data_IF_032720047897
#
_entry.id   IF_032720047897
#
_cell.length_a   1.000
_cell.length_b   1.000
_cell.length_c   1.000
_cell.angle_alpha   90.00
_cell.angle_beta   90.00
_cell.angle_gamma   90.00
#
_symmetry.space_group_name_H-M   'P 1'
#
loop_
_entity.id
_entity.type
_entity.pdbx_description
1 polymer ?
#
# COMPACT_ATOMS: atom_id res chain seq x y z
N UNK A 1 -23.09 -11.14 -1.89
CA UNK A 1 -22.30 -10.40 -2.64
C UNK A 1 -21.91 -9.98 -1.53
N UNK A 2 -20.42 -9.56 -2.27
CA UNK A 2 -19.13 -9.27 -1.19
C UNK A 2 -19.26 -7.97 -0.85
N UNK A 3 -20.36 -7.13 -0.99
CA UNK A 3 -20.80 -5.77 -0.88
C UNK A 3 -20.98 -5.13 0.67
N UNK A 4 -21.43 -6.42 1.58
CA UNK A 4 -21.66 -6.77 2.98
C UNK A 4 -20.12 -6.37 4.00
N UNK A 5 -19.71 -5.20 4.54
CA UNK A 5 -18.29 -4.64 5.59
C UNK A 5 -17.97 -6.04 6.14
N UNK A 6 -18.96 -7.07 6.65
CA UNK A 6 -18.83 -8.53 7.10
C UNK A 6 -17.89 -9.17 6.21
N UNK A 7 -18.83 -9.29 5.13
CA UNK A 7 -17.53 -10.26 3.97
C UNK A 7 -16.23 -9.73 3.65
N UNK A 8 -16.23 -8.70 3.26
CA UNK A 8 -15.02 -7.66 2.80
C UNK A 8 -14.15 -8.07 4.06
N UNK A 9 -13.90 -8.42 5.15
CA UNK A 9 -13.71 -8.36 6.51
C UNK A 9 -12.96 -9.69 6.28
N UNK A 10 -13.94 -10.88 6.29
CA UNK A 10 -13.38 -11.79 6.30
C UNK A 10 -12.82 -12.24 5.49
N UNK A 11 -12.85 -12.22 4.39
CA UNK A 11 -12.22 -11.97 2.39
C UNK A 11 -10.63 -11.78 3.08
N UNK A 12 -10.30 -10.52 3.67
CA UNK A 12 -8.83 -9.77 3.99
C UNK A 12 -8.32 -10.80 4.73
N UNK A 13 -8.60 -11.05 5.92
CA UNK A 13 -8.31 -11.93 6.92
C UNK A 13 -8.17 -13.48 6.51
N UNK A 14 -9.09 -14.01 5.50
CA UNK A 14 -8.80 -15.45 4.88
C UNK A 14 -7.37 -15.06 4.07
N UNK A 15 -7.09 -14.35 3.26
CA UNK A 15 -5.92 -14.01 2.48
C UNK A 15 -4.88 -14.24 3.33
N UNK A 16 -4.75 -13.22 4.32
CA UNK A 16 -3.67 -12.94 5.24
C UNK A 16 -3.22 -14.22 5.94
N UNK A 17 -4.26 -15.40 6.37
CA UNK A 17 -3.61 -16.43 6.68
C UNK A 17 -3.76 -17.60 5.49
N UNK A 18 -3.78 -17.09 4.89
CA UNK A 18 -3.70 -18.56 3.39
C UNK A 18 -2.02 -17.57 3.06
N UNK A 19 -2.25 -17.27 2.40
CA UNK A 19 -0.98 -16.67 1.46
C UNK A 19 -1.06 -15.27 1.08
N UNK A 20 0.28 -14.95 2.02
CA UNK A 20 0.30 -13.48 2.00
C UNK A 20 0.42 -12.69 0.68
N UNK A 21 1.39 -13.13 -0.54
CA UNK A 21 1.22 -12.43 -1.73
C UNK A 21 0.03 -12.91 -2.55
N UNK A 22 -1.24 -14.10 -2.79
CA UNK A 22 -2.20 -14.42 -3.81
C UNK A 22 -3.32 -13.51 -3.97
N UNK A 23 -2.99 -12.81 -4.29
CA UNK A 23 -4.64 -11.46 -4.74
C UNK A 23 -5.80 -12.36 -5.36
N UNK A 24 -6.97 -12.03 -5.22
CA UNK A 24 -7.99 -12.77 -5.83
C UNK A 24 -7.88 -12.45 -7.38
N UNK A 25 -8.43 -13.53 -7.90
CA UNK A 25 -8.69 -13.73 -9.36
C UNK A 25 -9.01 -12.30 -10.15
N UNK A 26 -10.17 -11.79 -9.37
CA UNK A 26 -10.47 -10.41 -10.60
C UNK A 26 -9.77 -9.29 -8.97
N UNK A 27 -9.00 -9.60 -8.56
CA UNK A 27 -8.44 -8.17 -7.57
C UNK A 27 -7.98 -7.30 -8.46
N UNK A 28 -8.09 -6.13 -7.76
CA UNK A 28 -8.02 -4.67 -8.44
C UNK A 28 -6.21 -4.15 -7.31
N UNK A 29 -6.16 -5.09 -6.70
CA UNK A 29 -4.74 -4.86 -6.08
C UNK A 29 -3.52 -6.30 -5.95
N UNK A 30 -2.69 -6.11 -5.28
CA UNK A 30 -2.06 -7.00 -4.74
C UNK A 30 -1.74 -6.74 -3.29
N UNK A 31 -1.61 -7.54 -2.12
CA UNK A 31 -0.88 -7.12 -1.00
C UNK A 31 -0.31 -8.16 -0.25
N UNK A 32 0.69 -7.84 -0.20
CA UNK A 32 2.01 -8.54 0.53
C UNK A 32 2.31 -8.02 1.66
N UNK A 33 1.52 -8.76 3.05
CA UNK A 33 1.80 -8.83 4.55
C UNK A 33 3.17 -9.04 4.75
N UNK A 34 3.57 -8.16 6.12
CA UNK A 34 4.71 -8.35 6.18
C UNK A 34 4.45 -8.80 8.01
N UNK A 35 4.77 -10.10 8.67
CA UNK A 35 4.57 -10.39 10.31
C UNK A 35 5.74 -9.23 10.73
N UNK A 36 5.26 -8.19 11.66
CA UNK A 36 6.10 -7.77 12.33
C UNK A 36 6.24 -6.34 11.68
N UNK A 37 5.99 -6.00 10.64
CA UNK A 37 6.08 -4.41 10.37
C UNK A 37 5.29 -4.29 10.52
N UNK A 38 5.82 -2.53 11.08
CA UNK A 38 4.98 -1.16 11.09
C UNK A 38 4.67 -0.55 10.34
N UNK A 39 5.07 -0.60 8.89
CA UNK A 39 4.75 0.20 7.88
C UNK A 39 4.38 -0.47 6.24
N UNK A 40 3.17 -0.04 6.48
CA UNK A 40 2.74 -0.66 4.74
C UNK A 40 2.74 0.59 3.59
N UNK A 41 3.85 0.02 2.56
CA UNK A 41 4.05 0.91 1.63
C UNK A 41 2.98 0.50 0.26
N UNK A 42 2.51 2.05 -0.15
CA UNK A 42 1.40 2.15 -0.80
C UNK A 42 2.18 2.76 -2.40
N UNK A 43 1.67 1.94 -3.39
CA UNK A 43 2.53 2.17 -4.73
C UNK A 43 1.99 1.66 -5.91
N UNK A 44 1.76 2.49 -7.35
CA UNK A 44 1.11 1.65 -8.34
C UNK A 44 2.37 2.47 -9.54
N UNK A 45 2.04 1.37 -10.81
CA UNK A 45 3.10 1.53 -11.80
C UNK A 45 4.30 1.36 -11.39
N UNK A 46 4.97 2.39 -12.27
CA UNK A 46 6.43 2.18 -12.53
C UNK A 46 7.18 2.06 -10.82
N UNK A 47 6.34 2.91 -9.44
CA UNK A 47 7.39 2.81 -8.27
C UNK A 47 6.69 1.72 -7.76
N UNK A 48 5.83 0.72 -8.07
CA UNK A 48 5.50 -0.66 -7.33
C UNK A 48 6.66 -1.29 -7.40
N UNK A 49 7.40 -1.37 -8.26
CA UNK A 49 8.51 -2.34 -8.59
C UNK A 49 9.47 -2.27 -7.44
N UNK A 50 9.76 -0.56 -7.31
CA UNK A 50 10.98 -0.59 -6.15
C UNK A 50 10.29 -0.88 -4.28
N UNK A 51 8.65 -1.04 -4.99
CA UNK A 51 8.54 -1.11 -3.37
C UNK A 51 8.64 -3.03 -2.88
N UNK A 52 8.78 -3.46 -4.05
CA UNK A 52 9.06 -5.14 -3.22
C UNK A 52 10.76 -5.07 -3.39
N UNK A 53 11.71 -4.06 -3.37
CA UNK A 53 12.74 -4.05 -2.81
C UNK A 53 13.18 -4.17 -0.92
N UNK A 54 11.46 -3.37 -0.76
CA UNK A 54 11.69 -3.65 0.68
C UNK A 54 9.95 -4.48 1.38
N UNK A 55 10.35 -5.75 0.35
CA UNK A 55 9.70 -6.43 1.11
C UNK A 55 9.70 -6.93 2.60
N UNK A 56 10.84 -7.23 2.56
CA UNK A 56 11.47 -7.64 4.29
C UNK A 56 11.13 -7.07 5.09
N UNK A 57 11.15 -5.77 5.03
CA UNK A 57 11.26 -4.51 5.97
C UNK A 57 9.49 -3.98 6.59
N UNK A 58 8.66 -4.08 5.23
CA UNK A 58 7.50 -3.56 5.16
C UNK A 58 6.70 -4.22 4.59
N UNK A 59 4.96 -4.02 4.62
CA UNK A 59 4.03 -4.82 4.01
C UNK A 59 3.94 -4.01 2.92
N UNK A 60 3.78 -4.35 1.51
CA UNK A 60 3.20 -3.71 0.30
C UNK A 60 1.46 -3.61 -0.10
N UNK A 61 1.22 -2.37 -0.45
CA UNK A 61 0.10 -2.63 -1.35
C UNK A 61 0.04 -1.96 -2.38
N UNK A 62 -0.08 -2.76 -3.46
CA UNK A 62 -0.07 -2.13 -4.87
C UNK A 62 -1.81 -2.16 -5.75
N UNK A 63 -2.37 -0.73 -5.65
CA UNK A 63 -3.58 -0.75 -6.07
C UNK A 63 -3.30 -1.37 -7.72
N UNK A 64 -4.18 -1.94 -8.62
CA UNK A 64 -4.18 -1.98 -10.03
C UNK A 64 -5.09 -1.25 -10.40
N UNK A 65 -5.83 -0.79 -9.70
CA UNK A 65 -7.25 0.11 -9.89
C UNK A 65 -6.82 1.21 -9.24
N UNK A 66 -6.87 2.11 -9.30
CA UNK A 66 -6.42 3.60 -8.88
C UNK A 66 -8.06 3.95 -8.70
N UNK A 67 -8.93 3.91 -9.36
CA UNK A 67 -9.59 4.88 -9.25
C UNK A 67 -11.34 4.25 -9.60
N UNK A 68 -12.56 3.75 -8.51
CA UNK A 68 -12.44 4.40 -7.51
C UNK A 68 -11.35 3.56 -6.46
N UNK A 69 -11.84 4.59 -5.33
CA UNK A 69 -10.70 3.75 -4.22
C UNK A 69 -11.16 2.58 -4.08
N UNK A 70 -10.36 1.90 -3.12
CA UNK A 70 -10.61 0.49 -2.92
C UNK A 70 -10.45 0.27 -1.84
N UNK A 71 -11.31 0.19 -1.04
CA UNK A 71 -11.94 -0.03 0.39
C UNK A 71 -11.17 -0.71 1.13
N UNK A 72 -11.30 -1.77 0.40
CA UNK A 72 -9.64 -3.08 1.14
C UNK A 72 -8.65 -2.07 1.93
N UNK A 73 -8.25 -1.43 1.29
CA UNK A 73 -7.15 -0.06 2.11
C UNK A 73 -7.00 0.23 2.95
N UNK A 74 -8.37 0.16 2.79
CA UNK A 74 -8.91 1.28 4.18
C UNK A 74 -8.64 0.01 5.50
N UNK A 75 -9.47 -1.20 5.54
CA UNK A 75 -9.19 -2.28 6.55
C UNK A 75 -7.37 -2.54 6.74
N UNK A 76 -6.88 -2.93 5.32
CA UNK A 76 -5.49 -3.56 5.62
C UNK A 76 -4.58 -2.43 6.60
N UNK A 77 -5.15 -1.16 5.85
CA UNK A 77 -4.35 0.19 6.50
C UNK A 77 -4.27 0.06 8.34
N UNK A 78 -5.50 -0.56 8.46
CA UNK A 78 -5.92 -0.11 10.45
C UNK A 78 -4.54 -1.44 10.90
N UNK A 79 -3.97 -2.19 10.09
CA UNK A 79 -2.93 -3.00 10.89
C UNK A 79 -1.58 -2.43 10.85
N UNK A 80 -1.62 -1.26 10.42
CA UNK A 80 -0.21 -0.85 10.19
C UNK A 80 -0.20 0.57 11.29
N UNK A 81 0.85 1.03 11.73
CA UNK A 81 1.12 2.26 12.33
C UNK A 81 1.53 3.15 11.39
N UNK A 82 1.55 2.75 10.46
CA UNK A 82 2.45 3.95 8.93
C UNK A 82 2.10 3.48 7.84
N UNK A 83 1.23 4.52 7.39
CA UNK A 83 1.35 4.62 6.06
C UNK A 83 2.26 5.26 5.11
N UNK A 84 2.65 4.80 4.13
CA UNK A 84 3.48 5.49 3.22
C UNK A 84 3.09 5.34 1.87
N UNK A 85 3.03 6.45 1.35
CA UNK A 85 2.56 6.52 -0.39
C UNK A 85 3.89 6.99 -1.38
N UNK A 86 4.25 6.09 -2.35
CA UNK A 86 5.45 6.38 -3.44
C UNK A 86 4.85 6.18 -4.31
N UNK A 87 4.70 7.37 -5.27
CA UNK A 87 4.31 7.70 -6.66
C UNK A 87 5.00 8.67 -6.99
N UNK A 88 4.84 8.32 -8.42
CA UNK A 88 5.57 8.99 -9.82
C UNK A 88 4.82 10.57 -9.94
N UNK A 89 3.53 10.91 -9.47
CA UNK A 89 2.81 12.23 -9.24
C UNK A 89 3.17 13.18 -8.53
N UNK A 90 2.57 14.42 -8.24
CA UNK A 90 2.84 15.55 -7.42
C UNK A 90 1.77 15.08 -6.16
N UNK A 91 1.51 13.89 -5.94
CA UNK A 91 0.59 13.45 -4.10
C UNK A 91 -0.87 13.57 -4.16
N UNK A 92 -1.20 13.29 -5.76
CA UNK A 92 -2.52 13.13 -6.29
C UNK A 92 -3.25 12.11 -5.31
N UNK A 93 -2.53 10.81 -5.72
CA UNK A 93 -2.87 9.89 -4.81
C UNK A 93 -2.59 9.41 -3.32
N UNK A 94 -1.91 10.15 -3.25
CA UNK A 94 -1.45 10.50 -1.30
C UNK A 94 -2.77 10.96 -0.78
N UNK A 95 -3.43 12.38 -1.41
CA UNK A 95 -4.47 13.32 -0.86
C UNK A 95 -5.71 11.91 -1.19
N UNK A 96 -5.68 11.07 -2.21
CA UNK A 96 -6.82 10.06 -1.89
C UNK A 96 -6.45 9.44 -1.04
N UNK A 97 -5.65 8.84 -1.07
CA UNK A 97 -5.55 7.59 0.36
C UNK A 97 -5.87 8.28 1.86
N UNK A 98 -5.54 9.78 1.85
CA UNK A 98 -5.54 10.22 3.34
C UNK A 98 -6.97 10.56 3.35
N UNK A 99 -7.70 10.64 2.24
CA UNK A 99 -9.23 10.75 2.70
C UNK A 99 -10.16 9.11 2.94
N UNK A 100 -9.49 8.49 2.25
CA UNK A 100 -10.13 6.96 2.41
C UNK A 100 -9.37 6.67 3.94
N UNK A 101 -8.31 6.94 4.43
CA UNK A 101 -7.96 6.59 5.70
C UNK A 101 -8.16 7.23 6.93
N UNK A 102 -8.99 8.47 6.41
CA UNK A 102 -9.07 9.62 7.83
C UNK A 102 -8.07 9.74 8.69
N UNK A 103 -6.53 9.40 8.15
CA UNK A 103 -5.33 10.15 8.80
C UNK A 103 -4.22 10.35 7.94
N UNK A 104 -3.16 11.06 8.45
CA UNK A 104 -2.35 11.53 7.21
C UNK A 104 -1.23 10.48 7.21
N UNK A 105 -0.62 10.59 6.02
CA UNK A 105 0.07 9.56 5.46
C UNK A 105 1.30 10.09 4.90
N UNK A 106 2.63 9.17 4.78
CA UNK A 106 3.71 9.71 4.41
C UNK A 106 3.48 9.79 2.94
N UNK A 107 4.33 10.35 2.42
CA UNK A 107 5.01 10.63 0.94
C UNK A 107 5.94 11.01 0.58
N UNK A 108 6.45 9.89 -0.53
CA UNK A 108 7.54 9.60 -1.53
C UNK A 108 7.70 10.10 -3.10
N UNK A 109 7.29 11.21 -3.48
CA UNK A 109 7.71 11.56 -4.63
C UNK A 109 8.59 11.09 -5.82
N UNK A 110 8.13 10.40 -6.43
CA UNK A 110 9.57 10.04 -7.26
C UNK A 110 9.30 10.54 -8.66
N UNK A 111 10.19 11.91 -8.50
CA UNK A 111 10.31 12.67 -9.66
C UNK A 111 11.30 12.25 -11.05
N UNK A 112 10.93 12.77 -12.01
CA UNK A 112 12.29 12.30 -13.17
C UNK A 112 12.02 11.35 -13.82
N UNK A 113 11.06 10.64 -13.30
CA UNK A 113 10.84 9.50 -14.47
C UNK A 113 11.71 8.11 -13.80
N UNK A 114 12.70 8.30 -13.05
CA UNK A 114 13.85 7.65 -12.71
C UNK A 114 13.17 7.43 -11.28
N UNK A 115 13.44 5.87 -10.73
CA UNK A 115 13.21 5.21 -9.66
C UNK A 115 14.18 4.64 -9.05
N UNK A 116 14.81 5.35 -8.18
CA UNK A 116 15.88 4.83 -7.44
C UNK A 116 15.70 4.71 -6.17
N UNK A 117 16.13 3.26 -5.95
CA UNK A 117 15.90 2.66 -4.58
C UNK A 117 16.85 3.65 -3.37
N UNK A 118 17.93 3.90 -3.44
CA UNK A 118 18.47 4.73 -2.67
C UNK A 118 17.66 5.82 -1.33
N UNK A 119 16.89 6.54 -2.95
CA UNK A 119 16.18 7.53 -2.59
C UNK A 119 15.10 7.51 -1.87
N UNK A 120 14.24 6.34 -2.22
CA UNK A 120 13.46 5.57 -1.16
C UNK A 120 13.67 5.68 -0.21
N UNK A 121 14.68 4.75 0.06
CA UNK A 121 15.40 4.37 1.17
C UNK A 121 15.68 5.85 2.15
N UNK A 122 16.45 6.64 1.90
CA UNK A 122 16.45 7.35 2.26
C UNK A 122 15.45 8.47 3.01
N UNK A 123 14.18 8.83 2.08
CA UNK A 123 13.12 8.93 2.38
C UNK A 123 11.88 8.19 3.03
N UNK A 124 11.88 7.03 3.48
CA UNK A 124 11.67 6.12 4.32
C UNK A 124 12.39 6.54 5.58
N UNK A 125 13.67 6.66 5.88
CA UNK A 125 14.40 6.93 6.93
C UNK A 125 13.54 8.35 7.70
N UNK A 126 13.14 9.24 6.96
CA UNK A 126 12.84 10.63 7.42
C UNK A 126 11.27 10.41 7.59
N UNK A 127 10.55 9.23 7.06
CA UNK A 127 9.17 9.14 7.15
C UNK A 127 9.07 8.40 8.60
N UNK A 128 10.19 7.61 8.97
CA UNK A 128 9.99 6.97 10.46
C UNK A 128 10.27 7.45 11.56
N UNK A 129 11.26 8.17 11.02
CA UNK A 129 11.45 8.97 12.64
C UNK A 129 11.03 10.09 13.02
#
# INVERSE_FOLDING_TARGET
PASSPAAHRELIASREKKTAAVAPRYAFYEYLPRAGADTLLVGFGGASRALYHFKDRCAIFRPIRIFPMLEELAEIARGYRRVVVVEMNAGQYRLLVEALLHRPVGFIPLLGGVVQISYIEESLKRCLS
#
